data_IF_719019158429
#
_entry.id   IF_719019158429
#
_cell.length_a   1.000
_cell.length_b   1.000
_cell.length_c   1.000
_cell.angle_alpha   90.00
_cell.angle_beta   90.00
_cell.angle_gamma   90.00
#
_symmetry.space_group_name_H-M   'P 1'
#
loop_
_entity.id
_entity.type
_entity.pdbx_description
1 polymer ?
#
# COMPACT_ATOMS: atom_id res chain seq x y z
N UNK A 1 24.27 -17.84 4.43
CA UNK A 1 22.66 -17.76 3.38
C UNK A 1 22.05 -18.42 3.43
N UNK A 2 21.63 -19.72 4.61
CA UNK A 2 20.00 -19.37 5.37
C UNK A 2 19.40 -18.70 6.13
N UNK A 3 20.03 -17.92 6.95
CA UNK A 3 19.49 -17.29 7.78
C UNK A 3 19.00 -15.59 7.15
N UNK A 4 19.23 -15.30 6.10
CA UNK A 4 18.90 -13.87 5.10
C UNK A 4 17.46 -14.72 4.50
N UNK A 5 17.67 -15.84 4.50
CA UNK A 5 16.08 -16.65 3.56
C UNK A 5 15.03 -16.26 4.95
N UNK A 6 14.90 -16.82 6.14
CA UNK A 6 14.40 -16.70 7.19
C UNK A 6 13.90 -15.54 7.58
N UNK A 7 14.80 -14.53 7.28
CA UNK A 7 14.62 -13.23 7.85
C UNK A 7 13.32 -12.65 7.00
N UNK A 8 14.31 -12.85 5.27
CA UNK A 8 13.34 -12.63 4.31
C UNK A 8 11.68 -13.28 4.72
N UNK A 9 11.78 -14.38 4.70
CA UNK A 9 10.05 -14.73 4.98
C UNK A 9 9.01 -14.45 6.12
N UNK A 10 10.23 -14.30 7.55
CA UNK A 10 9.45 -13.82 8.13
C UNK A 10 9.07 -12.44 8.30
N UNK A 11 9.35 -11.37 7.42
CA UNK A 11 9.21 -10.02 6.91
C UNK A 11 7.93 -9.96 6.03
N UNK A 12 8.21 -11.10 5.11
CA UNK A 12 7.11 -11.11 3.48
C UNK A 12 5.88 -11.68 4.24
N UNK A 13 5.56 -12.95 4.79
CA UNK A 13 4.61 -13.89 5.01
C UNK A 13 3.61 -12.90 5.89
N UNK A 14 4.05 -12.38 6.56
CA UNK A 14 2.96 -11.07 7.43
C UNK A 14 2.40 -10.29 6.76
N UNK A 15 3.20 -9.81 5.20
CA UNK A 15 2.54 -8.73 4.19
C UNK A 15 2.13 -9.40 2.90
N UNK A 16 2.17 -10.26 2.89
CA UNK A 16 1.62 -11.42 2.14
C UNK A 16 0.08 -11.09 1.42
N UNK A 17 -0.91 -11.10 2.50
CA UNK A 17 -2.17 -11.12 2.48
C UNK A 17 -2.60 -9.11 2.14
N UNK A 18 -1.28 -8.59 2.54
CA UNK A 18 -1.89 -7.06 2.29
C UNK A 18 -1.27 -7.11 0.30
N UNK A 19 -0.67 -7.75 0.19
CA UNK A 19 -0.05 -7.75 -1.39
C UNK A 19 -0.91 -8.38 -2.21
N UNK A 20 -1.87 -9.35 -2.11
CA UNK A 20 -3.03 -10.02 -2.29
C UNK A 20 -4.53 -9.33 -2.55
N UNK A 21 -4.76 -8.43 -1.20
CA UNK A 21 -5.62 -7.47 -1.31
C UNK A 21 -5.22 -6.26 -2.15
N UNK A 22 -3.94 -5.79 -2.20
CA UNK A 22 -3.33 -5.04 -3.82
C UNK A 22 -3.82 -5.61 -4.96
N UNK A 23 -3.14 -6.60 -5.18
CA UNK A 23 -3.61 -7.16 -6.52
C UNK A 23 -5.09 -7.14 -6.85
N UNK A 24 -5.67 -7.87 -6.33
CA UNK A 24 -7.40 -7.71 -6.45
C UNK A 24 -7.66 -6.54 -6.60
N UNK A 25 -7.46 -5.13 -6.10
CA UNK A 25 -7.82 -3.94 -5.49
C UNK A 25 -7.45 -3.61 -7.43
N UNK A 26 -6.22 -3.53 -7.99
CA UNK A 26 -5.62 -3.57 -9.45
C UNK A 26 -6.10 -4.13 -10.38
N UNK A 27 -6.17 -5.07 -10.32
CA UNK A 27 -7.61 -5.76 -11.40
C UNK A 27 -8.94 -5.05 -11.34
N UNK A 28 -9.80 -4.98 -10.09
CA UNK A 28 -10.91 -4.69 -10.26
C UNK A 28 -10.88 -3.04 -11.04
N UNK A 29 -9.49 -2.44 -10.39
CA UNK A 29 -9.86 -0.99 -10.76
C UNK A 29 -9.14 -0.67 -12.93
N UNK A 30 -8.89 -1.63 -12.81
CA UNK A 30 -8.67 -1.56 -14.54
C UNK A 30 -9.66 -2.25 -14.93
N UNK A 31 -10.72 -2.97 -14.88
CA UNK A 31 -11.67 -3.53 -15.23
C UNK A 31 -13.06 -2.88 -15.17
N UNK A 32 -13.09 -1.64 -14.07
CA UNK A 32 -14.15 -0.72 -13.96
C UNK A 32 -13.56 0.27 -14.86
N UNK A 33 -12.34 0.64 -15.04
CA UNK A 33 -11.97 1.57 -15.75
C UNK A 33 -12.67 2.99 -16.32
N UNK A 34 -13.45 2.17 -17.31
CA UNK A 34 -14.44 2.59 -18.20
C UNK A 34 -15.76 3.11 -17.44
N UNK A 35 -15.78 2.44 -16.58
CA UNK A 35 -17.11 3.46 -15.49
C UNK A 35 -16.59 4.39 -14.61
N UNK A 36 -15.79 4.11 -14.42
CA UNK A 36 -15.05 4.87 -12.92
C UNK A 36 -13.70 5.67 -13.34
N UNK A 37 -13.20 6.33 -13.67
CA UNK A 37 -11.82 6.22 -14.32
C UNK A 37 -11.14 7.82 -13.10
N UNK A 38 -11.29 8.25 -12.86
CA UNK A 38 -11.57 9.04 -11.40
C UNK A 38 -10.99 8.41 -10.10
N UNK A 39 -11.47 7.24 -10.05
CA UNK A 39 -12.08 6.00 -8.88
C UNK A 39 -10.91 5.34 -9.15
N UNK A 40 -10.75 4.66 -10.21
CA UNK A 40 -9.95 3.85 -10.35
C UNK A 40 -8.42 4.37 -11.17
N UNK A 41 -8.21 5.73 -11.15
CA UNK A 41 -6.50 6.14 -10.94
C UNK A 41 -6.15 6.58 -9.75
N UNK A 42 -7.20 7.06 -8.95
CA UNK A 42 -7.27 6.81 -7.28
C UNK A 42 -6.97 5.75 -6.61
N UNK A 43 -7.09 4.39 -6.89
CA UNK A 43 -6.80 3.23 -6.36
C UNK A 43 -5.49 2.49 -6.97
N UNK A 44 -5.35 2.83 -8.53
CA UNK A 44 -3.72 2.61 -8.74
C UNK A 44 -2.79 3.34 -8.36
N UNK A 45 -3.51 4.78 -8.07
CA UNK A 45 -2.38 5.59 -7.46
C UNK A 45 -1.93 5.28 -6.05
N UNK A 46 -3.01 5.04 -5.24
CA UNK A 46 -2.47 4.49 -3.83
C UNK A 46 -1.66 3.64 -3.73
N UNK A 47 -2.83 2.70 -4.97
CA UNK A 47 -1.29 1.30 -4.49
C UNK A 47 0.07 1.36 -5.10
N UNK A 48 -0.18 2.37 -5.92
CA UNK A 48 1.70 2.57 -6.41
C UNK A 48 2.54 3.69 -5.21
N UNK A 49 1.74 4.04 -4.91
CA UNK A 49 2.40 4.87 -3.15
C UNK A 49 2.72 3.22 -2.00
N UNK A 50 2.23 2.76 -1.98
CA UNK A 50 2.22 1.76 -1.17
C UNK A 50 3.12 0.84 -1.20
N UNK A 51 3.16 0.44 -2.73
CA UNK A 51 4.45 -0.41 -3.38
C UNK A 51 5.46 0.72 -3.00
N UNK A 52 5.58 2.14 -3.76
CA UNK A 52 6.76 2.72 -3.58
C UNK A 52 7.06 2.92 -1.88
N UNK A 53 6.33 3.50 -1.10
CA UNK A 53 6.85 3.23 0.57
C UNK A 53 6.97 2.30 0.94
N UNK A 54 6.76 0.92 0.39
CA UNK A 54 7.07 -0.62 0.84
C UNK A 54 8.75 -0.81 0.32
N UNK A 55 9.25 -0.29 -0.37
CA UNK A 55 10.51 -0.30 -1.35
C UNK A 55 11.55 1.02 -0.40
N UNK A 56 10.86 2.05 -0.21
CA UNK A 56 11.16 3.03 0.64
C UNK A 56 11.73 2.59 1.78
N UNK A 57 10.59 2.12 2.71
CA UNK A 57 10.76 1.42 3.93
C UNK A 57 11.91 0.52 4.35
N UNK A 58 11.85 -0.34 3.22
CA UNK A 58 13.06 -1.39 3.69
C UNK A 58 14.45 -0.61 3.56
N UNK A 59 14.49 -0.14 2.35
CA UNK A 59 16.02 0.68 1.67
C UNK A 59 16.23 1.57 2.62
N UNK A 60 15.53 2.87 2.70
CA UNK A 60 15.72 4.18 2.94
C UNK A 60 17.07 3.51 5.13
N UNK A 61 15.80 2.96 5.86
CA UNK A 61 16.48 2.13 6.96
C UNK A 61 17.72 1.44 7.05
N UNK A 62 17.94 1.11 6.22
CA UNK A 62 19.16 0.08 5.80
C UNK A 62 20.45 1.33 5.26
N UNK A 63 20.32 1.90 4.22
CA UNK A 63 21.34 2.76 3.68
C UNK A 63 21.53 3.86 5.20
N UNK A 64 20.86 4.39 5.45
CA UNK A 64 20.64 5.31 7.05
C UNK A 64 21.51 4.57 8.10
N UNK A 65 21.55 3.18 8.12
CA UNK A 65 22.43 2.54 9.37
C UNK A 65 23.26 2.42 8.50
N UNK A 66 24.19 2.44 7.21
CA UNK A 66 25.31 1.98 6.92
C UNK A 66 25.72 3.17 7.16
N UNK A 67 24.87 4.01 6.68
CA UNK A 67 25.62 5.79 6.41
C UNK A 67 26.30 6.26 7.64
N UNK A 68 25.85 5.47 9.39
CA UNK A 68 25.84 6.06 10.54
C UNK A 68 25.43 6.96 11.02
N UNK A 69 23.91 7.41 10.46
CA UNK A 69 22.87 8.20 11.21
C UNK A 69 22.52 7.69 12.00
N UNK A 70 22.17 8.85 12.66
CA UNK A 70 21.54 8.68 14.80
C UNK A 70 20.39 7.84 14.37
N UNK A 71 19.68 6.95 15.47
CA UNK A 71 18.50 6.16 15.13
C UNK A 71 17.46 7.14 15.07
N UNK A 72 17.27 8.35 15.74
CA UNK A 72 16.41 8.90 15.99
C UNK A 72 15.71 9.36 14.84
N UNK A 73 16.68 9.83 13.59
CA UNK A 73 16.67 10.28 12.25
C UNK A 73 16.04 8.73 11.65
N UNK A 74 16.38 7.19 11.77
CA UNK A 74 15.90 6.69 11.13
C UNK A 74 14.64 6.04 11.74
N UNK A 75 14.01 6.19 13.03
CA UNK A 75 12.68 6.70 13.24
C UNK A 75 12.32 7.63 12.72
N UNK A 76 12.65 8.71 12.73
CA UNK A 76 11.49 9.72 12.09
C UNK A 76 10.75 9.23 11.00
N UNK A 77 12.51 8.99 9.74
CA UNK A 77 11.72 8.52 8.42
C UNK A 77 10.63 7.04 8.53
N UNK A 78 11.08 6.59 9.04
CA UNK A 78 10.28 5.26 8.98
C UNK A 78 8.82 5.39 9.68
N UNK A 79 8.80 6.45 10.41
CA UNK A 79 7.40 6.53 11.63
C UNK A 79 6.73 7.90 10.09
N UNK A 80 7.26 8.89 9.64
CA UNK A 80 6.56 9.42 8.49
C UNK A 80 6.45 8.77 7.26
N UNK A 81 6.83 7.55 6.94
CA UNK A 81 6.58 6.84 6.11
C UNK A 81 5.47 5.92 6.13
N UNK A 82 5.11 5.39 7.39
CA UNK A 82 4.44 4.76 8.23
C UNK A 82 3.14 5.89 7.79
N UNK A 83 3.09 7.16 8.49
CA UNK A 83 2.18 8.43 8.40
C UNK A 83 1.03 8.02 6.83
N UNK A 84 2.20 8.14 6.17
CA UNK A 84 1.83 8.51 4.40
C UNK A 84 1.14 7.16 4.35
N UNK A 85 1.56 5.71 4.82
CA UNK A 85 1.43 4.55 4.11
C UNK A 85 -0.34 4.67 4.83
N UNK A 86 -0.26 5.06 5.72
CA UNK A 86 -1.86 5.08 6.41
C UNK A 86 -2.59 6.16 5.98
N UNK A 87 -2.27 7.12 5.65
CA UNK A 87 -2.88 7.70 4.56
C UNK A 87 -3.61 7.35 2.99
N UNK A 88 -2.71 6.88 2.57
CA UNK A 88 -2.93 6.31 1.53
C UNK A 88 -4.25 5.21 1.33
N UNK A 89 -3.67 4.48 2.59
CA UNK A 89 -5.18 3.12 3.07
C UNK A 89 -6.07 4.27 3.03
N UNK A 90 -6.32 5.30 4.04
CA UNK A 90 -7.77 6.11 3.81
C UNK A 90 -8.02 6.48 2.26
N UNK A 91 -7.30 6.79 1.55
CA UNK A 91 -8.06 7.25 0.41
C UNK A 91 -8.38 5.91 -0.44
N UNK A 92 -7.53 4.79 0.08
CA UNK A 92 -8.07 3.44 -0.86
C UNK A 92 -10.06 3.20 -0.15
N UNK A 93 -9.43 3.19 1.14
CA UNK A 93 -10.91 3.32 2.11
C UNK A 93 -11.84 4.18 1.58
N UNK A 94 -11.91 5.28 1.50
CA UNK A 94 -12.64 6.22 0.59
C UNK A 94 -13.16 6.05 -0.55
N UNK A 95 -12.12 6.00 -1.82
CA UNK A 95 -11.85 5.12 -2.97
C UNK A 95 -13.30 4.41 -3.36
N UNK A 96 -12.99 2.99 -2.01
CA UNK A 96 -14.72 2.21 -1.93
C UNK A 96 -15.69 2.82 -1.61
N UNK A 97 -15.89 3.71 -0.89
CA UNK A 97 -17.31 4.44 -0.57
C UNK A 97 -17.87 5.46 -1.33
N UNK A 98 -16.89 6.19 -2.15
CA UNK A 98 -17.54 7.24 -3.20
C UNK A 98 -18.09 5.49 -4.27
N UNK A 99 -17.34 4.59 -4.42
CA UNK A 99 -17.72 3.95 -5.50
C UNK A 99 -19.28 2.85 -5.05
N UNK A 100 -19.72 3.20 -4.24
CA UNK A 100 -20.79 2.40 -3.33
C UNK A 100 -22.04 3.11 -3.90
N UNK A 101 -22.19 4.66 -4.32
CA UNK A 101 -23.16 5.15 -4.25
C UNK A 101 -23.61 4.79 -6.29
N UNK A 102 -22.48 4.69 -6.80
CA UNK A 102 -22.49 3.70 -8.40
C UNK A 102 -23.09 2.35 -8.08
N UNK A 103 -23.46 1.41 -6.96
CA UNK A 103 -23.99 0.05 -6.73
C UNK A 103 -25.56 0.57 -7.47
N UNK A 104 -25.92 -0.44 -8.43
CA UNK A 104 -27.41 -0.42 -8.53
C UNK A 104 -28.25 -0.94 -7.45
N UNK A 105 -29.05 0.03 -6.74
CA UNK A 105 -30.15 0.16 -5.99
C UNK A 105 -30.81 -1.06 -5.94
N UNK A 106 -30.49 -1.89 -4.44
CA UNK A 106 -31.02 -3.38 -4.54
C UNK A 106 -32.31 -2.90 -4.95
N UNK A 107 -32.82 -4.39 -5.84
CA UNK A 107 -33.97 -4.03 -6.35
C UNK A 107 -34.81 -5.08 -5.08
N UNK A 108 -35.82 -3.54 -4.40
CA UNK A 108 -36.77 -3.79 -3.12
C UNK A 108 -37.17 -5.61 -3.39
N UNK A 109 -37.31 -6.16 -2.54
CA UNK A 109 -37.48 -7.20 -2.07
C UNK A 109 -38.85 -7.47 -1.59
#
# INVERSE_FOLDING_TARGET
MEETSSVLLSVLLPRLPFFAVMAVACVVAVVRWDKHPPISAMVLGACAVDVLLGVAGGLLPFFMRERGLPMSSVGLVSGGLSVVGAASRLVLIAAVFMGRDAAPARPAA
#
